data_IF_543067277001
#
_entry.id   IF_543067277001
#
_cell.length_a   1.000
_cell.length_b   1.000
_cell.length_c   1.000
_cell.angle_alpha   90.00
_cell.angle_beta   90.00
_cell.angle_gamma   90.00
#
_symmetry.space_group_name_H-M   'P 1'
#
loop_
_entity.id
_entity.type
_entity.pdbx_description
1 polymer ?
#
# COMPACT_ATOMS: atom_id res chain seq x y z
N UNK A 1 -13.42 15.07 23.00
CA UNK A 1 -13.48 13.40 22.70
C UNK A 1 -14.85 13.33 21.78
N UNK A 2 -15.06 13.26 20.45
CA UNK A 2 -15.79 13.26 19.73
C UNK A 2 -16.26 11.32 19.77
N UNK A 3 -17.37 11.48 20.20
CA UNK A 3 -17.68 9.98 20.52
C UNK A 3 -18.04 9.31 18.73
N UNK A 4 -17.42 8.26 18.52
CA UNK A 4 -17.53 7.49 16.98
C UNK A 4 -19.27 6.84 17.02
N UNK A 5 -20.09 7.23 16.53
CA UNK A 5 -21.19 6.35 16.97
C UNK A 5 -21.25 5.24 16.82
N UNK A 6 -21.90 4.72 18.01
CA UNK A 6 -21.97 3.11 17.56
C UNK A 6 -22.90 2.49 16.42
N UNK A 7 -22.23 1.15 16.25
CA UNK A 7 -23.11 0.67 14.69
C UNK A 7 -24.53 0.61 14.38
N UNK A 8 -25.04 0.66 15.54
CA UNK A 8 -26.56 -0.18 16.08
C UNK A 8 -27.56 1.34 15.38
N UNK A 9 -27.07 2.17 14.52
CA UNK A 9 -27.98 3.14 14.23
C UNK A 9 -28.13 3.32 12.35
N UNK A 10 -27.50 2.22 11.71
CA UNK A 10 -27.34 2.66 10.37
C UNK A 10 -27.75 1.86 10.02
N UNK A 11 -28.53 2.04 8.61
CA UNK A 11 -29.55 1.13 7.58
C UNK A 11 -28.34 -0.12 7.50
N UNK A 12 -29.14 -1.66 6.77
CA UNK A 12 -28.14 -2.34 6.78
C UNK A 12 -27.28 -2.22 5.72
N UNK A 13 -25.89 -2.17 5.43
CA UNK A 13 -25.09 -2.10 4.79
C UNK A 13 -25.09 -3.28 3.58
N UNK A 14 -25.80 -3.20 2.36
CA UNK A 14 -25.33 -4.43 1.38
C UNK A 14 -24.26 -5.14 1.03
N UNK A 15 -23.51 -4.11 0.96
CA UNK A 15 -22.05 -4.13 1.02
C UNK A 15 -21.27 -5.12 2.08
N UNK A 16 -21.28 -4.90 3.12
CA UNK A 16 -21.42 -5.51 4.53
C UNK A 16 -21.86 -6.86 4.70
N UNK A 17 -23.10 -6.95 4.24
CA UNK A 17 -24.18 -7.90 4.46
C UNK A 17 -24.03 -9.23 4.09
N UNK A 18 -23.52 -10.48 4.81
CA UNK A 18 -22.88 -11.80 3.83
C UNK A 18 -24.34 -12.51 3.47
N UNK A 19 -23.69 -12.93 2.12
CA UNK A 19 -25.13 -13.81 1.14
C UNK A 19 -24.38 -14.86 1.21
N UNK A 20 -24.71 -15.84 1.53
CA UNK A 20 -23.91 -17.28 1.35
C UNK A 20 -24.75 -17.87 0.00
N UNK A 21 -25.85 -17.11 -1.45
CA UNK A 21 -26.09 -17.19 -2.12
C UNK A 21 -24.40 -16.74 -3.53
N UNK A 22 -23.58 -15.81 -3.31
CA UNK A 22 -22.66 -15.34 -3.71
C UNK A 22 -21.16 -16.52 -3.94
N UNK A 23 -21.18 -17.49 -3.39
CA UNK A 23 -19.98 -18.10 -3.54
C UNK A 23 -19.37 -18.06 -5.41
N UNK A 24 -20.36 -17.52 -6.27
CA UNK A 24 -20.21 -17.64 -7.55
C UNK A 24 -20.50 -16.03 -7.94
N UNK A 25 -19.28 -15.95 -8.95
CA UNK A 25 -18.96 -14.21 -9.42
C UNK A 25 -19.74 -13.92 -10.23
N UNK A 26 -20.62 -14.94 -11.08
CA UNK A 26 -21.60 -14.19 -12.05
C UNK A 26 -23.00 -14.81 -11.54
N UNK A 27 -24.25 -14.08 -12.27
CA UNK A 27 -23.85 -12.83 -13.22
C UNK A 27 -23.01 -11.36 -12.34
N UNK A 28 -22.55 -10.51 -13.04
CA UNK A 28 -21.97 -9.33 -12.24
C UNK A 28 -23.39 -8.62 -11.62
N UNK A 29 -23.04 -8.10 -10.51
CA UNK A 29 -23.76 -7.43 -10.34
C UNK A 29 -23.83 -5.81 -9.89
N UNK A 30 -22.24 -5.75 -9.80
CA UNK A 30 -21.94 -4.24 -9.77
C UNK A 30 -20.87 -4.15 -10.87
N UNK A 31 -21.25 -3.58 -11.92
CA UNK A 31 -20.10 -3.44 -13.01
C UNK A 31 -18.91 -2.78 -13.35
N UNK A 32 -19.27 -1.59 -12.31
CA UNK A 32 -17.95 -0.76 -12.50
C UNK A 32 -17.09 -0.89 -11.41
N UNK A 33 -17.44 -1.54 -9.83
CA UNK A 33 -16.25 -2.62 -9.13
C UNK A 33 -15.31 -3.06 -10.15
N UNK A 34 -17.01 -4.15 -10.39
CA UNK A 34 -15.55 -5.12 -12.20
C UNK A 34 -14.94 -4.81 -12.91
N UNK A 35 -15.63 -3.53 -13.21
CA UNK A 35 -14.64 -2.68 -14.39
C UNK A 35 -13.22 -2.52 -13.93
N UNK A 36 -13.60 -1.72 -12.47
CA UNK A 36 -11.94 -1.07 -12.36
C UNK A 36 -11.11 -2.38 -11.78
N UNK A 37 -11.87 -3.65 -10.75
CA UNK A 37 -11.17 -4.61 -11.12
C UNK A 37 -10.24 -4.98 -11.94
N UNK A 38 -11.31 -5.27 -12.96
CA UNK A 38 -10.75 -5.46 -14.66
C UNK A 38 -9.40 -4.38 -15.47
N UNK A 39 -9.90 -2.98 -14.89
CA UNK A 39 -8.39 -1.77 -15.20
C UNK A 39 -7.24 -2.09 -14.04
N UNK A 40 -7.55 -2.66 -13.11
CA UNK A 40 -6.64 -3.01 -12.15
C UNK A 40 -5.84 -3.79 -12.97
N UNK A 41 -6.28 -4.85 -13.07
CA UNK A 41 -5.79 -6.04 -13.67
C UNK A 41 -4.64 -6.07 -15.23
N UNK A 42 -5.64 -5.26 -15.69
CA UNK A 42 -4.70 -5.04 -17.11
C UNK A 42 -3.36 -3.66 -16.69
N UNK A 43 -3.10 -3.17 -15.39
CA UNK A 43 -1.84 -2.94 -15.35
C UNK A 43 -0.73 -2.96 -14.43
N UNK A 44 -0.77 -4.41 -14.56
CA UNK A 44 -0.16 -5.34 -13.75
C UNK A 44 1.37 -4.91 -14.34
N UNK A 45 2.32 -4.70 -13.20
CA UNK A 45 3.76 -5.08 -13.71
C UNK A 45 4.56 -5.72 -12.12
N UNK A 46 5.28 -6.30 -12.39
CA UNK A 46 6.40 -6.56 -11.26
C UNK A 46 7.74 -5.98 -11.37
N UNK A 47 8.40 -6.05 -9.97
CA UNK A 47 9.75 -5.00 -9.48
C UNK A 47 10.89 -5.47 -11.27
N UNK A 48 10.92 -6.59 -11.17
CA UNK A 48 11.69 -7.15 -11.90
C UNK A 48 12.04 -6.01 -13.46
N UNK A 49 10.83 -5.44 -13.33
CA UNK A 49 10.70 -4.77 -15.08
C UNK A 49 11.38 -3.79 -14.67
N UNK A 50 11.96 -3.17 -13.78
CA UNK A 50 12.78 -1.61 -13.72
C UNK A 50 14.29 -1.85 -13.47
N UNK A 51 14.44 -1.59 -14.45
CA UNK A 51 16.47 -1.28 -14.55
C UNK A 51 17.04 -0.01 -13.75
N UNK A 52 17.38 -0.55 -12.71
CA UNK A 52 17.93 0.70 -11.79
C UNK A 52 19.57 1.19 -12.38
N UNK A 53 20.24 0.22 -13.05
CA UNK A 53 21.35 0.38 -13.32
C UNK A 53 21.60 2.29 -14.00
N UNK A 54 21.32 2.83 -14.06
CA UNK A 54 21.06 4.37 -14.76
C UNK A 54 21.21 5.17 -13.58
N UNK A 55 20.34 5.11 -12.86
CA UNK A 55 20.07 5.89 -11.66
C UNK A 55 20.44 5.66 -10.37
N UNK A 56 21.56 4.35 -10.09
CA UNK A 56 22.71 4.41 -9.07
C UNK A 56 23.40 5.56 -9.38
N UNK A 57 24.65 5.22 -10.55
CA UNK A 57 25.17 6.17 -11.33
C UNK A 57 24.66 7.62 -11.23
N UNK A 58 23.14 7.77 -11.28
CA UNK A 58 22.71 9.18 -11.16
C UNK A 58 23.25 9.52 -9.37
N UNK A 59 22.46 8.84 -8.64
CA UNK A 59 22.34 8.89 -6.81
C UNK A 59 24.49 9.20 -6.64
N UNK A 60 24.90 8.68 -7.31
CA UNK A 60 26.65 8.71 -7.26
C UNK A 60 27.18 10.17 -7.65
N UNK A 61 27.00 10.41 -8.83
CA UNK A 61 27.64 11.56 -9.57
C UNK A 61 27.14 12.62 -9.53
N UNK A 62 25.34 12.88 -10.15
CA UNK A 62 25.01 13.57 -10.62
C UNK A 62 24.10 14.80 -9.34
N UNK A 63 23.67 13.72 -8.27
CA UNK A 63 22.75 14.77 -7.68
C UNK A 63 23.74 15.38 -6.46
N UNK A 64 23.35 16.16 -6.24
CA UNK A 64 23.93 16.94 -4.93
C UNK A 64 23.13 16.34 -3.13
N UNK A 65 23.97 16.69 -2.43
CA UNK A 65 23.79 15.99 -1.20
C UNK A 65 22.40 16.51 -0.48
N UNK A 66 21.50 17.51 -0.59
CA UNK A 66 20.18 18.36 -0.86
C UNK A 66 19.41 17.63 -1.15
N UNK A 67 19.41 17.08 -2.75
CA UNK A 67 18.49 16.29 -3.62
C UNK A 67 18.54 14.94 -3.03
N UNK A 68 19.85 14.20 -2.89
CA UNK A 68 19.77 12.98 -1.93
C UNK A 68 19.17 12.70 -0.70
N UNK A 69 19.06 13.81 0.38
CA UNK A 69 18.51 14.27 1.65
C UNK A 69 17.15 14.09 1.42
N UNK A 70 16.47 14.79 0.84
CA UNK A 70 14.89 14.67 0.17
C UNK A 70 14.58 13.50 -0.25
N UNK A 71 15.54 12.59 -1.44
CA UNK A 71 14.86 11.15 -1.32
C UNK A 71 14.97 10.49 -0.53
N UNK A 72 16.11 10.43 0.31
CA UNK A 72 16.36 9.62 1.19
C UNK A 72 14.61 9.51 2.46
N UNK A 73 14.76 10.94 2.61
CA UNK A 73 13.40 10.97 3.37
C UNK A 73 11.83 10.37 2.90
N UNK A 74 11.69 10.52 1.24
CA UNK A 74 10.84 10.33 0.90
C UNK A 74 10.56 8.90 0.45
N UNK A 75 11.66 7.93 0.78
CA UNK A 75 11.95 6.79 0.61
C UNK A 75 11.93 6.06 1.92
N UNK A 76 12.01 6.41 2.98
CA UNK A 76 11.70 6.35 4.32
C UNK A 76 10.39 6.18 4.86
N UNK A 77 9.28 7.27 4.34
CA UNK A 77 8.33 7.50 4.26
C UNK A 77 7.30 6.57 3.30
N UNK A 78 7.71 5.84 2.20
CA UNK A 78 7.20 5.12 1.36
C UNK A 78 7.12 3.22 2.05
N UNK A 79 8.28 3.65 2.49
CA UNK A 79 9.09 1.78 2.53
C UNK A 79 8.19 1.29 4.05
N UNK A 80 7.35 2.40 5.10
CA UNK A 80 6.73 1.65 5.57
C UNK A 80 5.15 1.97 5.83
N UNK A 81 4.74 3.01 4.57
CA UNK A 81 3.40 3.49 4.50
C UNK A 81 2.48 2.30 3.85
N UNK A 82 3.63 1.82 3.00
CA UNK A 82 2.65 0.75 1.95
C UNK A 82 2.06 -0.80 2.68
N UNK A 83 3.29 -1.20 3.55
CA UNK A 83 2.98 -2.12 4.31
C UNK A 83 1.38 -2.03 5.34
N UNK A 84 1.52 -0.88 5.93
CA UNK A 84 0.06 -0.52 6.81
C UNK A 84 -1.10 -0.58 6.08
N UNK A 85 -1.36 -0.32 4.91
CA UNK A 85 -1.86 -0.38 3.69
C UNK A 85 -2.46 -1.60 3.39
N UNK A 86 -1.34 -2.18 2.97
CA UNK A 86 -1.57 -3.61 2.51
C UNK A 86 -1.96 -4.30 3.60
N UNK A 87 -1.86 -4.01 5.31
CA UNK A 87 -1.89 -5.32 6.44
C UNK A 87 -3.80 -4.81 6.29
N UNK A 88 -4.05 -2.87 6.31
CA UNK A 88 -5.68 -3.06 6.51
C UNK A 88 -6.66 -3.25 5.05
N UNK A 89 -6.09 -3.83 3.85
CA UNK A 89 -6.40 -3.86 2.70
C UNK A 89 -6.57 -5.41 3.36
N UNK A 90 -6.39 -6.24 3.48
CA UNK A 90 -6.16 -7.83 3.86
C UNK A 90 -7.04 -8.05 5.17
N UNK A 91 -6.40 -7.64 6.19
CA UNK A 91 -7.53 -7.67 7.54
C UNK A 91 -9.15 -7.29 8.06
N UNK A 92 -9.51 -6.11 7.46
CA UNK A 92 -10.38 -4.91 7.19
C UNK A 92 -11.01 -5.39 5.85
N UNK A 93 -10.41 -4.19 4.77
CA UNK A 93 -11.38 -4.09 3.41
C UNK A 93 -12.20 -5.34 3.20
N UNK A 94 -10.73 -6.09 2.59
CA UNK A 94 -10.98 -7.38 1.92
C UNK A 94 -11.81 -8.97 2.86
N UNK A 95 -11.41 -8.59 3.76
CA UNK A 95 -12.60 -9.33 4.56
C UNK A 95 -14.01 -8.97 5.21
N UNK A 96 -14.27 -7.38 5.59
CA UNK A 96 -15.67 -6.83 5.80
C UNK A 96 -16.45 -6.38 4.42
N UNK A 97 -15.79 -6.45 3.54
CA UNK A 97 -16.98 -6.39 2.52
C UNK A 97 -17.34 -7.93 1.31
N UNK A 98 -18.28 -8.04 1.35
CA UNK A 98 -19.01 -9.18 1.18
C UNK A 98 -19.30 -9.77 -0.31
N UNK A 99 -19.40 -8.37 -1.03
CA UNK A 99 -19.98 -8.21 -2.37
C UNK A 99 -18.39 -8.92 -3.33
N UNK A 100 -18.48 -9.91 -4.41
CA UNK A 100 -17.20 -10.72 -4.64
C UNK A 100 -16.72 -9.52 -5.50
N UNK A 101 -16.93 -8.45 -6.45
CA UNK A 101 -16.70 -7.59 -7.34
C UNK A 101 -15.49 -6.46 -6.56
N UNK A 102 -15.96 -6.20 -5.06
CA UNK A 102 -15.54 -5.17 -4.78
C UNK A 102 -13.86 -5.83 -4.07
N UNK A 103 -14.02 -7.41 -3.47
CA UNK A 103 -13.30 -7.86 -3.02
C UNK A 103 -12.44 -8.50 -3.89
N UNK A 104 -12.71 -8.40 -5.15
CA UNK A 104 -11.38 -9.27 -6.18
C UNK A 104 -10.19 -7.77 -6.59
N UNK A 105 -11.27 -6.45 -5.98
CA UNK A 105 -10.71 -5.35 -6.69
C UNK A 105 -9.54 -5.27 -5.25
N UNK A 106 -10.03 -5.40 -3.91
CA UNK A 106 -9.19 -5.12 -3.25
C UNK A 106 -7.99 -6.09 -2.92
N UNK A 107 -8.36 -7.36 -2.98
CA UNK A 107 -7.38 -8.46 -3.01
C UNK A 107 -6.10 -8.01 -4.33
N UNK A 108 -6.64 -7.51 -5.31
CA UNK A 108 -5.88 -7.52 -6.46
C UNK A 108 -4.61 -6.05 -6.14
N UNK A 109 -5.35 -5.32 -5.24
CA UNK A 109 -4.88 -3.98 -4.49
C UNK A 109 -4.06 -4.07 -3.62
N UNK A 110 -4.24 -4.95 -2.81
CA UNK A 110 -3.13 -5.70 -1.53
C UNK A 110 -1.79 -6.56 -2.41
N UNK A 111 -2.31 -7.32 -3.61
CA UNK A 111 -1.35 -7.90 -3.84
C UNK A 111 -0.28 -6.72 -4.95
N UNK A 112 -0.71 -5.57 -5.61
CA UNK A 112 -0.13 -5.03 -5.89
C UNK A 112 0.71 -3.47 -4.75
N UNK A 113 0.27 -3.95 -3.43
CA UNK A 113 0.84 -2.62 -2.67
C UNK A 113 1.88 -4.11 -2.21
N UNK A 114 2.01 -5.30 -2.44
CA UNK A 114 3.13 -6.01 -2.40
C UNK A 114 4.34 -5.22 -2.85
N UNK A 115 4.18 -5.85 -4.16
CA UNK A 115 5.11 -4.98 -5.14
C UNK A 115 5.51 -3.75 -5.24
N UNK A 116 4.91 -2.72 -5.20
CA UNK A 116 4.93 -1.26 -4.62
C UNK A 116 6.03 -1.70 -3.01
N UNK A 117 5.52 -2.58 -1.55
CA UNK A 117 6.52 -2.04 -0.70
C UNK A 117 8.20 -2.83 -1.35
N UNK A 118 8.01 -3.94 -1.94
CA UNK A 118 9.43 -4.55 -2.52
C UNK A 118 10.56 -3.57 -3.40
N UNK A 119 9.08 -2.53 -4.21
CA UNK A 119 10.24 -1.65 -5.09
C UNK A 119 10.90 -0.75 -4.28
N UNK A 120 10.34 -0.17 -3.41
CA UNK A 120 10.94 0.91 -2.21
C UNK A 120 11.99 0.15 -1.18
N UNK A 121 11.82 -1.04 -1.03
CA UNK A 121 13.02 -1.85 -0.53
C UNK A 121 14.30 -2.17 -1.27
N UNK A 122 13.85 -2.84 -2.42
CA UNK A 122 15.13 -2.69 -3.64
C UNK A 122 15.56 -0.92 -3.64
N UNK A 123 14.89 0.05 -3.88
CA UNK A 123 15.36 1.49 -4.05
C UNK A 123 16.82 1.77 -2.85
N UNK A 124 16.05 1.97 -1.72
CA UNK A 124 17.05 1.69 -0.27
C UNK A 124 18.06 0.74 -0.83
N UNK A 125 18.18 -0.04 -0.85
CA UNK A 125 18.88 -1.47 -0.87
C UNK A 125 19.90 -1.24 -2.24
N UNK A 126 19.49 -0.74 -3.41
CA UNK A 126 20.19 0.36 -4.25
C UNK A 126 20.94 1.27 -3.97
N UNK A 127 20.53 2.09 -3.50
CA UNK A 127 20.97 3.49 -3.30
C UNK A 127 21.78 4.48 -2.06
N UNK A 128 21.80 3.48 -1.36
CA UNK A 128 21.84 3.50 0.30
C UNK A 128 22.85 2.38 0.70
N UNK A 129 23.81 2.82 0.25
CA UNK A 129 25.23 2.28 0.33
C UNK A 129 25.66 1.74 1.79
N UNK A 130 25.15 3.05 3.17
CA UNK A 130 25.83 2.60 4.37
C UNK A 130 24.49 1.99 5.65
N UNK A 131 25.45 1.02 5.83
CA UNK A 131 24.16 -0.24 6.39
C UNK A 131 23.42 0.49 7.87
N UNK A 132 23.95 1.72 8.08
CA UNK A 132 23.55 2.11 9.63
C UNK A 132 22.53 2.94 8.96
N UNK A 133 22.66 4.24 7.93
CA UNK A 133 21.73 4.47 7.50
C UNK A 133 20.53 3.63 6.54
N UNK A 134 20.79 2.72 6.11
CA UNK A 134 19.77 1.80 5.55
C UNK A 134 18.98 0.97 6.53
N UNK A 135 19.49 1.34 7.86
CA UNK A 135 19.16 -0.02 8.62
C UNK A 135 17.85 1.60 9.78
N UNK A 136 18.13 2.43 9.33
CA UNK A 136 17.22 3.85 10.08
C UNK A 136 16.10 3.89 9.12
N UNK A 137 16.50 3.92 7.82
CA UNK A 137 14.87 3.92 6.72
C UNK A 137 14.39 3.37 6.63
N UNK A 138 14.61 2.00 6.95
CA UNK A 138 14.00 0.51 6.88
C UNK A 138 12.71 0.84 8.46
N UNK A 139 14.06 1.50 9.25
CA UNK A 139 12.84 1.38 10.67
C UNK A 139 12.61 3.17 10.89
N UNK A 140 12.20 3.41 9.97
CA UNK A 140 11.86 5.09 9.55
C UNK A 140 10.56 5.08 10.28
N UNK A 141 9.55 4.30 10.79
CA UNK A 141 8.82 4.28 12.12
C UNK A 141 8.72 4.71 13.22
N UNK A 142 10.01 4.34 13.37
CA UNK A 142 10.08 4.34 15.06
C UNK A 142 11.38 5.61 14.51
N UNK A 143 11.97 5.54 14.20
CA UNK A 143 13.73 6.77 14.09
C UNK A 143 12.97 7.90 13.69
N UNK A 144 12.04 8.28 12.69
CA UNK A 144 11.34 9.32 12.05
C UNK A 144 10.17 9.92 12.66
N UNK A 145 10.52 10.86 13.60
CA UNK A 145 8.91 11.20 13.80
C UNK A 145 7.65 11.66 13.05
N UNK A 146 7.91 12.05 11.93
CA UNK A 146 6.66 12.12 10.85
C UNK A 146 6.14 11.32 10.70
N UNK A 147 6.91 9.89 10.45
CA UNK A 147 6.38 8.71 10.08
C UNK A 147 5.68 8.10 10.91
N UNK A 148 6.31 8.35 12.14
CA UNK A 148 5.71 7.91 13.59
C UNK A 148 4.29 8.33 13.71
N UNK A 149 4.25 9.52 13.52
CA UNK A 149 2.97 10.04 14.13
C UNK A 149 1.85 10.10 12.88
N UNK A 150 2.43 9.54 11.47
CA UNK A 150 1.07 9.10 10.50
C UNK A 150 0.91 7.71 11.03
N UNK A 151 2.07 6.86 11.19
CA UNK A 151 1.59 5.14 11.31
C UNK A 151 0.77 5.24 12.72
N UNK A 152 0.69 6.16 13.84
CA UNK A 152 0.26 6.20 15.03
C UNK A 152 -1.15 6.85 14.70
N UNK A 153 -1.27 7.54 14.01
CA UNK A 153 -2.72 8.10 13.32
C UNK A 153 -3.15 6.95 12.78
N UNK A 154 -3.10 6.37 11.81
CA UNK A 154 -3.85 5.17 10.81
C UNK A 154 -3.72 3.71 11.56
N UNK A 155 -2.98 3.45 12.89
CA UNK A 155 -3.31 2.46 13.69
C UNK A 155 -3.90 2.15 14.63
N UNK A 156 -4.31 3.47 14.92
CA UNK A 156 -5.42 4.22 15.61
C UNK A 156 -7.27 4.02 15.54
#
# INVERSE_FOLDING_TARGET
MTETPRATTYRVEPVLTASEERLVLLPIRYPEAYNSYKRAQASIWSTEEMNLAQDRVQWEGSLTERERAIFRHVLAFFATADSIVGENLVERFACEVQVPEFRLFYIFQAMIENVYWEVYSLLIDTFIRDPQEQNTLFHAFKEIPGVRRKAAWVLK
#
